data_IF_237544068973
#
_entry.id   IF_237544068973
#
_cell.length_a   1.000
_cell.length_b   1.000
_cell.length_c   1.000
_cell.angle_alpha   90.00
_cell.angle_beta   90.00
_cell.angle_gamma   90.00
#
_symmetry.space_group_name_H-M   'P 1'
#
loop_
_entity.id
_entity.type
_entity.pdbx_description
1 polymer ?
#
# COMPACT_ATOMS: atom_id res chain seq x y z
N UNK A 1 85.86 -18.00 21.43
CA UNK A 1 84.88 -18.14 19.92
C UNK A 1 83.87 -19.41 20.47
N UNK A 2 83.99 -20.09 21.26
CA UNK A 2 82.96 -20.90 21.42
C UNK A 2 81.18 -21.14 22.34
N UNK A 3 81.17 -20.01 22.40
CA UNK A 3 80.07 -19.45 22.96
C UNK A 3 78.88 -18.81 21.98
N UNK A 4 79.32 -18.28 21.39
CA UNK A 4 78.65 -17.85 20.20
C UNK A 4 77.77 -18.74 19.33
N UNK A 5 78.29 -20.10 19.35
CA UNK A 5 77.25 -21.07 18.33
C UNK A 5 76.12 -21.62 18.84
N UNK A 6 76.34 -21.44 20.86
CA UNK A 6 75.36 -22.25 21.26
C UNK A 6 73.85 -21.21 21.61
N UNK A 7 73.95 -20.05 21.14
CA UNK A 7 72.93 -18.71 21.45
C UNK A 7 71.90 -18.95 20.08
N UNK A 8 72.97 -19.23 18.61
CA UNK A 8 72.50 -18.81 18.02
C UNK A 8 71.08 -19.72 17.44
N UNK A 9 71.34 -21.78 18.18
CA UNK A 9 70.58 -22.34 17.96
C UNK A 9 69.41 -22.41 19.63
N UNK A 10 70.07 -21.81 20.28
CA UNK A 10 69.10 -21.50 20.85
C UNK A 10 67.80 -20.91 21.05
N UNK A 11 68.34 -19.67 19.90
CA UNK A 11 67.11 -18.63 19.43
C UNK A 11 66.79 -19.16 18.20
N UNK A 12 67.13 -20.21 17.24
CA UNK A 12 66.67 -21.04 16.40
C UNK A 12 65.27 -22.32 16.74
N UNK A 13 65.58 -23.02 17.78
CA UNK A 13 64.82 -23.32 18.73
C UNK A 13 63.51 -23.38 18.90
N UNK A 14 63.65 -21.54 19.34
CA UNK A 14 62.75 -21.21 19.84
C UNK A 14 61.63 -20.46 19.05
N UNK A 15 62.07 -20.10 17.71
CA UNK A 15 61.43 -19.75 16.64
C UNK A 15 60.41 -20.64 15.71
N UNK A 16 61.09 -22.00 16.01
CA UNK A 16 60.31 -23.11 15.74
C UNK A 16 59.09 -23.83 16.18
N UNK A 17 58.86 -23.20 17.83
CA UNK A 17 57.84 -23.34 18.63
C UNK A 17 56.27 -22.37 18.32
N UNK A 18 56.90 -21.33 17.90
CA UNK A 18 56.24 -20.49 17.53
C UNK A 18 54.65 -20.56 16.33
N UNK A 19 55.29 -21.46 15.40
CA UNK A 19 54.57 -22.13 13.95
C UNK A 19 53.75 -23.06 13.92
N UNK A 20 53.75 -23.74 15.59
CA UNK A 20 52.74 -25.33 15.59
C UNK A 20 51.71 -24.71 16.12
N UNK A 21 51.18 -23.30 16.57
CA UNK A 21 50.09 -23.02 17.43
C UNK A 21 48.72 -22.40 16.60
N UNK A 22 49.20 -22.25 14.95
CA UNK A 22 47.98 -22.13 14.32
C UNK A 22 47.10 -22.88 13.45
N UNK A 23 47.44 -24.15 14.07
CA UNK A 23 47.02 -25.29 12.57
C UNK A 23 46.05 -26.21 13.52
N UNK A 24 44.68 -25.72 14.42
CA UNK A 24 43.83 -26.47 14.72
C UNK A 24 43.01 -25.83 15.42
N UNK A 25 41.64 -25.32 14.81
CA UNK A 25 40.20 -25.51 14.65
C UNK A 25 39.67 -25.19 13.57
N UNK A 26 39.67 -26.41 11.90
CA UNK A 26 38.74 -26.48 11.30
C UNK A 26 37.69 -27.65 11.82
N UNK A 27 36.68 -27.40 12.31
CA UNK A 27 35.64 -27.64 13.00
C UNK A 27 34.86 -27.17 14.05
N UNK A 28 33.68 -26.21 14.15
CA UNK A 28 32.23 -26.21 14.38
C UNK A 28 32.13 -24.76 13.48
N UNK A 29 31.64 -24.91 12.59
CA UNK A 29 30.30 -23.74 11.94
C UNK A 29 29.04 -24.25 12.61
N UNK A 30 29.26 -23.52 14.12
CA UNK A 30 27.93 -23.24 14.61
C UNK A 30 27.37 -22.35 13.30
N UNK A 31 26.38 -22.40 13.47
CA UNK A 31 25.86 -21.58 12.42
C UNK A 31 25.33 -21.14 13.67
N UNK A 32 25.68 -19.54 13.45
CA UNK A 32 25.48 -18.72 13.99
C UNK A 32 24.00 -18.62 13.84
N UNK A 33 22.73 -18.49 14.78
CA UNK A 33 21.40 -18.01 14.65
C UNK A 33 21.39 -16.45 14.18
N UNK A 34 21.63 -15.99 13.10
CA UNK A 34 21.68 -15.04 12.33
C UNK A 34 20.50 -14.44 12.69
N UNK A 35 20.30 -13.65 14.10
CA UNK A 35 19.48 -12.07 13.83
C UNK A 35 20.22 -11.37 13.33
N UNK A 36 19.05 -11.04 12.87
CA UNK A 36 19.28 -9.70 11.87
C UNK A 36 19.84 -8.54 12.38
N UNK A 37 20.92 -8.18 12.89
CA UNK A 37 20.89 -6.87 13.54
C UNK A 37 19.74 -5.90 13.27
N UNK A 38 19.25 -5.67 12.67
CA UNK A 38 17.96 -4.82 11.97
C UNK A 38 16.64 -4.23 12.38
N UNK A 39 15.97 -3.72 13.00
CA UNK A 39 16.78 -2.51 12.87
C UNK A 39 17.61 -2.04 13.89
N UNK A 40 18.83 -0.81 13.71
CA UNK A 40 19.28 0.19 14.15
C UNK A 40 19.45 1.45 14.65
N UNK A 41 18.65 1.93 13.45
CA UNK A 41 18.26 3.63 13.25
C UNK A 41 17.00 3.52 12.70
N UNK A 42 16.17 4.76 12.35
CA UNK A 42 14.91 4.99 12.07
C UNK A 42 15.10 4.88 10.81
N UNK A 43 13.44 4.09 10.69
CA UNK A 43 13.03 3.48 9.54
C UNK A 43 12.24 4.92 8.80
N UNK A 44 12.13 5.03 7.47
CA UNK A 44 11.21 5.89 6.58
C UNK A 44 10.44 4.64 5.96
N UNK A 45 9.15 4.78 6.32
CA UNK A 45 7.39 4.65 5.80
C UNK A 45 7.31 6.01 4.82
N UNK A 46 7.67 5.81 3.25
CA UNK A 46 7.25 6.35 2.40
C UNK A 46 5.81 6.22 2.11
N UNK A 47 4.57 7.00 1.59
CA UNK A 47 3.37 6.63 0.98
C UNK A 47 3.28 7.84 -0.33
N UNK A 48 2.71 7.25 -1.23
CA UNK A 48 2.91 8.04 -2.33
C UNK A 48 1.50 8.79 -2.86
N UNK A 49 1.10 9.17 -2.08
CA UNK A 49 -0.17 10.13 -1.60
C UNK A 49 0.11 11.20 -0.65
N UNK A 50 -0.70 12.37 -0.48
CA UNK A 50 -1.13 13.71 0.46
C UNK A 50 -1.49 13.03 1.86
N UNK A 51 -0.89 13.67 2.77
CA UNK A 51 -1.33 13.47 3.86
C UNK A 51 -3.27 13.32 4.51
N UNK A 52 -3.68 12.51 5.02
CA UNK A 52 -5.12 12.50 5.29
C UNK A 52 -6.19 11.68 4.81
N UNK A 53 -5.36 11.11 3.56
CA UNK A 53 -6.09 9.95 2.90
C UNK A 53 -5.99 8.60 3.97
N UNK A 54 -6.66 7.80 3.04
CA UNK A 54 -6.20 6.35 3.36
C UNK A 54 -5.16 5.78 4.00
N UNK A 55 -4.13 6.00 2.94
CA UNK A 55 -2.48 5.52 2.80
C UNK A 55 -1.91 6.06 4.18
N UNK A 56 -2.03 7.32 3.95
CA UNK A 56 -1.53 8.19 5.41
C UNK A 56 -2.40 7.66 6.90
N UNK A 57 -3.43 7.29 6.79
CA UNK A 57 -3.95 6.86 8.47
C UNK A 57 -3.30 5.61 8.28
N UNK A 58 -3.65 4.43 7.24
CA UNK A 58 -2.83 3.02 7.60
C UNK A 58 -1.58 3.26 8.03
N UNK A 59 -0.84 4.07 7.42
CA UNK A 59 0.96 4.26 7.71
C UNK A 59 1.19 4.58 8.80
N UNK A 60 0.40 5.52 10.00
CA UNK A 60 0.49 5.82 10.65
C UNK A 60 0.20 5.49 11.94
N UNK A 61 -0.65 4.24 11.89
CA UNK A 61 -1.86 2.98 12.64
C UNK A 61 -0.47 2.35 12.74
N UNK A 62 0.03 1.63 11.58
CA UNK A 62 1.10 0.59 11.75
C UNK A 62 2.97 0.92 12.01
N UNK A 63 3.04 2.36 11.95
CA UNK A 63 3.95 3.03 11.74
C UNK A 63 4.39 3.12 13.32
N UNK A 64 3.03 3.24 14.64
CA UNK A 64 2.98 3.21 15.82
C UNK A 64 3.42 2.04 16.66
N UNK A 65 2.86 1.12 16.13
CA UNK A 65 3.30 -0.01 16.07
C UNK A 65 4.20 -0.85 16.09
N UNK A 66 4.78 -1.18 15.10
CA UNK A 66 6.20 -1.04 14.42
C UNK A 66 7.20 -0.35 15.09
N UNK A 67 7.14 1.00 15.55
CA UNK A 67 7.92 1.63 16.50
C UNK A 67 8.17 0.68 17.74
N UNK A 68 7.30 0.25 18.14
CA UNK A 68 6.81 -0.63 19.51
C UNK A 68 7.78 -1.38 19.85
N UNK A 69 7.43 -2.73 18.41
CA UNK A 69 8.12 -3.68 18.13
C UNK A 69 9.27 -3.54 17.69
N UNK A 70 9.90 -2.94 17.23
CA UNK A 70 11.51 -3.20 16.43
C UNK A 70 12.36 -1.54 17.10
N UNK A 71 11.60 -1.21 17.81
CA UNK A 71 12.43 -0.73 19.19
C UNK A 71 13.58 0.78 18.12
N UNK A 72 13.25 1.37 17.11
CA UNK A 72 13.40 2.39 16.43
C UNK A 72 12.16 3.49 15.65
N UNK A 73 12.65 4.89 15.58
CA UNK A 73 11.59 5.50 15.17
C UNK A 73 11.32 5.26 13.89
N UNK A 74 10.08 4.96 13.30
CA UNK A 74 9.49 4.57 12.39
C UNK A 74 8.45 6.48 11.65
N UNK A 75 9.65 6.91 10.78
CA UNK A 75 8.77 8.49 10.26
C UNK A 75 7.62 8.04 9.03
N UNK A 76 6.82 8.36 9.05
CA UNK A 76 5.63 8.62 8.01
C UNK A 76 6.23 9.85 7.21
N UNK A 77 6.89 9.67 6.06
CA UNK A 77 6.86 10.35 5.00
C UNK A 77 5.80 10.80 3.34
N UNK A 78 5.44 11.10 3.46
CA UNK A 78 4.74 11.58 2.30
C UNK A 78 5.09 11.88 0.54
N UNK A 79 5.23 11.38 0.11
CA UNK A 79 6.01 11.64 -1.50
C UNK A 79 4.59 11.59 -2.29
N UNK A 80 3.78 12.41 -2.74
CA UNK A 80 2.75 12.81 -3.68
C UNK A 80 3.34 13.05 -5.17
N UNK A 81 2.23 12.74 -6.37
CA UNK A 81 2.33 13.34 -7.35
C UNK A 81 2.84 13.03 -8.51
N UNK A 82 2.35 12.35 -10.08
CA UNK A 82 2.40 11.89 -10.87
C UNK A 82 1.63 10.55 -10.64
N UNK A 83 0.41 10.41 -10.17
CA UNK A 83 -0.71 9.19 -9.44
C UNK A 83 0.31 8.17 -8.96
N UNK A 84 0.85 8.62 -7.79
CA UNK A 84 2.12 8.22 -7.21
C UNK A 84 3.42 7.88 -7.53
N UNK A 85 3.59 7.81 -8.82
CA UNK A 85 4.73 7.25 -9.39
C UNK A 85 5.75 8.07 -8.51
N UNK A 86 6.07 8.86 -8.10
CA UNK A 86 7.19 10.35 -7.70
C UNK A 86 7.63 9.02 -6.25
N UNK A 87 6.55 8.61 -5.02
CA UNK A 87 6.78 7.76 -4.40
C UNK A 87 7.50 6.28 -4.64
N UNK A 88 7.01 5.50 -5.75
CA UNK A 88 7.86 4.53 -6.32
C UNK A 88 8.98 4.70 -6.78
N UNK A 89 9.08 5.86 -7.38
CA UNK A 89 10.70 6.27 -7.82
C UNK A 89 11.32 6.16 -6.82
N UNK A 90 11.19 7.54 -5.64
CA UNK A 90 11.86 7.35 -4.92
C UNK A 90 12.35 6.43 -3.91
N UNK A 91 11.64 5.71 -3.83
CA UNK A 91 11.78 3.73 -3.05
C UNK A 91 12.94 3.14 -3.99
N UNK A 92 12.39 3.38 -5.67
CA UNK A 92 13.54 2.09 -6.78
C UNK A 92 14.77 3.07 -6.03
N UNK A 93 14.84 4.33 -6.00
CA UNK A 93 16.23 4.97 -5.84
C UNK A 93 17.34 4.78 -4.30
N UNK A 94 16.39 4.43 -3.69
CA UNK A 94 16.51 3.54 -2.02
C UNK A 94 17.57 2.71 -1.93
N UNK A 95 18.51 2.53 -1.07
CA UNK A 95 19.26 1.54 -0.52
C UNK A 95 18.39 0.51 -0.41
N UNK A 96 18.99 -1.02 -0.67
CA UNK A 96 17.83 -2.14 -0.35
C UNK A 96 18.59 -2.39 0.97
N UNK A 97 18.27 -1.93 1.89
CA UNK A 97 18.69 -1.77 3.05
C UNK A 97 17.43 -2.07 4.38
N UNK A 98 16.20 -1.83 3.74
CA UNK A 98 15.37 -1.96 4.85
C UNK A 98 14.85 -0.84 5.48
N UNK A 99 15.77 0.12 5.48
CA UNK A 99 15.59 1.64 6.14
C UNK A 99 14.77 2.91 5.57
N UNK A 100 14.30 2.25 4.22
CA UNK A 100 13.09 2.96 3.37
C UNK A 100 12.47 1.94 2.77
N UNK A 101 11.01 1.85 3.48
CA UNK A 101 10.37 1.29 2.72
C UNK A 101 8.83 2.39 2.10
N UNK A 102 7.44 1.57 1.34
CA UNK A 102 6.98 2.24 1.39
C UNK A 102 5.18 1.21 1.48
N UNK A 103 4.44 2.51 1.69
CA UNK A 103 3.25 1.78 2.06
C UNK A 103 2.14 2.01 0.70
N UNK A 104 2.37 1.66 -0.14
CA UNK A 104 1.70 1.82 -1.77
C UNK A 104 0.35 1.19 -1.86
N UNK A 105 -0.26 1.24 -2.63
CA UNK A 105 -1.89 0.75 -3.03
C UNK A 105 -1.37 0.38 -4.68
N UNK A 106 -2.82 -0.35 -5.21
CA UNK A 106 -2.98 -0.79 -6.25
C UNK A 106 -2.54 0.00 -7.48
N UNK A 107 -3.02 1.16 -7.77
CA UNK A 107 -2.83 2.52 -8.42
C UNK A 107 -1.45 2.63 -8.81
N UNK A 108 -0.73 3.26 -7.73
CA UNK A 108 0.57 3.39 -8.26
C UNK A 108 1.69 1.84 -8.58
N UNK A 109 0.99 0.59 -7.88
CA UNK A 109 1.90 -0.41 -7.93
C UNK A 109 1.54 -1.12 -9.18
N UNK A 110 0.42 -1.22 -10.01
CA UNK A 110 0.02 -2.13 -11.29
C UNK A 110 -1.06 -1.30 -12.37
N UNK A 111 -1.45 0.30 -12.28
CA UNK A 111 -2.29 0.79 -13.23
C UNK A 111 -1.20 1.83 -13.58
N UNK A 112 -0.75 2.98 -12.84
CA UNK A 112 0.08 3.34 -13.33
C UNK A 112 0.94 3.47 -14.10
N UNK A 113 1.83 2.62 -13.74
CA UNK A 113 2.56 2.19 -14.61
C UNK A 113 2.39 1.22 -16.34
N UNK A 114 1.01 0.77 -16.17
CA UNK A 114 0.65 0.14 -17.30
C UNK A 114 -0.50 1.33 -18.32
N UNK A 115 -0.42 2.44 -17.56
CA UNK A 115 -1.11 3.34 -18.36
C UNK A 115 -0.25 4.58 -18.61
N UNK A 116 0.88 4.91 -17.86
CA UNK A 116 2.04 5.78 -17.90
C UNK A 116 3.33 5.37 -17.91
N UNK A 117 4.51 6.31 -19.17
CA UNK A 117 5.83 6.28 -18.49
C UNK A 117 6.14 6.58 -17.67
N UNK A 118 6.78 6.16 -16.70
CA UNK A 118 6.78 6.28 -14.92
C UNK A 118 8.32 5.95 -14.77
N UNK A 119 8.98 5.28 -15.47
CA UNK A 119 10.34 5.01 -15.01
C UNK A 119 10.74 3.68 -13.85
N UNK A 120 9.87 3.12 -13.93
CA UNK A 120 9.74 2.09 -12.92
C UNK A 120 8.89 0.87 -13.58
N UNK A 121 9.41 -0.61 -13.09
CA UNK A 121 8.60 -1.90 -13.26
C UNK A 121 8.69 -2.69 -11.68
N UNK A 122 7.16 -2.58 -11.57
CA UNK A 122 6.90 -3.22 -10.38
C UNK A 122 7.25 -4.44 -10.15
N UNK A 123 7.34 -5.72 -11.21
CA UNK A 123 8.45 -6.94 -11.05
C UNK A 123 9.83 -6.74 -10.79
N UNK A 124 10.36 -5.79 -11.17
CA UNK A 124 11.74 -6.00 -11.12
C UNK A 124 12.02 -4.91 -10.08
N UNK A 125 11.82 -3.93 -9.66
CA UNK A 125 11.98 -2.71 -8.91
C UNK A 125 11.79 -2.86 -7.54
N UNK A 126 10.90 -3.68 -7.41
CA UNK A 126 10.34 -3.88 -5.91
C UNK A 126 10.18 -4.82 -5.47
N UNK A 127 10.71 -5.30 -3.49
CA UNK A 127 10.09 -6.60 -2.84
C UNK A 127 8.93 -6.60 -2.53
N UNK A 128 7.79 -6.96 -2.71
CA UNK A 128 6.79 -6.69 -1.87
C UNK A 128 6.81 -7.68 -0.10
N UNK A 129 6.34 -6.81 0.76
CA UNK A 129 6.74 -7.15 2.15
C UNK A 129 5.53 -8.21 2.99
N UNK A 130 4.65 -7.64 2.41
CA UNK A 130 3.09 -7.81 2.64
C UNK A 130 1.95 -6.53 2.77
N UNK A 131 0.79 -7.55 2.17
CA UNK A 131 -0.67 -6.65 2.34
C UNK A 131 -0.85 -6.36 3.80
N UNK A 132 -1.34 -5.36 4.12
CA UNK A 132 -2.01 -5.10 5.27
C UNK A 132 -3.79 -5.33 5.12
N UNK A 133 -4.43 -4.31 4.24
CA UNK A 133 -5.71 -4.08 3.78
C UNK A 133 -6.49 -4.53 2.49
N UNK A 134 -7.63 -4.18 2.17
CA UNK A 134 -8.07 -4.08 1.11
C UNK A 134 -9.40 -2.81 1.39
N UNK A 135 -8.96 -2.11 1.00
CA UNK A 135 -10.43 -0.78 1.57
C UNK A 135 -10.98 -0.77 0.45
N UNK A 136 -12.36 -1.22 1.02
CA UNK A 136 -13.63 -1.16 -0.49
C UNK A 136 -13.90 0.38 -1.00
N UNK A 137 -14.20 0.58 -1.50
CA UNK A 137 -14.79 1.98 -2.38
C UNK A 137 -16.31 2.53 -2.11
N UNK A 138 -16.82 3.22 -1.98
CA UNK A 138 -18.26 3.31 -1.71
C UNK A 138 -18.52 4.45 -2.85
N UNK A 139 -19.30 5.11 -3.59
CA UNK A 139 -20.09 6.04 -4.68
C UNK A 139 -21.29 6.80 -3.36
N UNK A 140 -20.59 7.90 -3.36
CA UNK A 140 -21.24 9.06 -2.09
C UNK A 140 -21.79 10.40 -2.97
N UNK A 141 -22.73 10.74 -2.46
CA UNK A 141 -23.54 12.13 -2.61
C UNK A 141 -23.16 13.21 -1.42
N UNK A 142 -23.42 14.59 -1.47
CA UNK A 142 -23.91 15.16 -0.91
C UNK A 142 -25.29 14.97 -0.49
N UNK A 143 -25.80 14.72 1.15
CA UNK A 143 -27.12 14.61 1.99
C UNK A 143 -28.29 15.90 1.20
N UNK A 144 -27.62 17.00 0.74
CA UNK A 144 -28.87 18.02 0.54
C UNK A 144 -28.44 18.05 -1.28
N UNK A 145 -27.69 16.92 -1.90
CA UNK A 145 -28.51 16.70 -3.11
C UNK A 145 -29.69 16.54 -3.84
N UNK A 146 -30.70 15.97 -2.92
CA UNK A 146 -31.92 15.38 -3.30
C UNK A 146 -31.35 13.65 -4.14
N UNK A 147 -30.25 13.52 -4.29
CA UNK A 147 -30.04 11.98 -4.53
C UNK A 147 -29.90 11.02 -3.17
N UNK A 148 -30.60 9.84 -3.18
CA UNK A 148 -31.00 9.31 -2.11
C UNK A 148 -30.80 7.61 -2.42
N UNK A 149 -30.91 7.28 -3.54
CA UNK A 149 -30.18 5.93 -4.38
C UNK A 149 -28.96 5.84 -5.70
N UNK A 150 -28.40 4.40 -5.57
CA UNK A 150 -28.04 4.44 -7.14
C UNK A 150 -28.71 5.04 -7.97
N UNK A 151 -29.96 4.61 -7.73
CA UNK A 151 -30.91 5.01 -9.33
C UNK A 151 -31.15 5.99 -9.59
N UNK A 152 -31.29 6.91 -8.42
CA UNK A 152 -31.17 8.42 -8.42
C UNK A 152 -30.25 8.87 -8.79
N UNK A 153 -29.18 9.02 -8.90
CA UNK A 153 -27.74 9.15 -9.30
C UNK A 153 -27.72 8.79 -10.64
N UNK A 154 -27.99 7.96 -11.37
CA UNK A 154 -28.47 7.36 -12.33
C UNK A 154 -29.30 7.95 -12.90
N UNK A 155 -30.85 8.05 -13.01
CA UNK A 155 -31.73 9.07 -13.56
C UNK A 155 -31.01 10.55 -13.46
N UNK A 156 -30.33 10.91 -13.08
CA UNK A 156 -29.64 12.31 -12.77
C UNK A 156 -29.22 12.64 -13.52
N UNK A 157 -28.21 11.39 -13.81
CA UNK A 157 -26.79 11.65 -15.50
C UNK A 157 -27.71 11.39 -16.65
N UNK A 158 -28.86 10.79 -16.44
CA UNK A 158 -29.43 10.73 -17.94
C UNK A 158 -30.05 11.78 -18.40
N UNK A 159 -31.15 12.71 -17.36
CA UNK A 159 -31.49 13.92 -17.52
C UNK A 159 -30.94 15.01 -17.89
N UNK A 160 -29.66 15.02 -17.21
CA UNK A 160 -28.69 16.02 -17.02
C UNK A 160 -27.03 15.74 -17.89
N UNK A 161 -26.78 14.93 -19.23
CA UNK A 161 -26.24 15.06 -19.60
C UNK A 161 -24.77 16.13 -19.96
N UNK A 162 -23.67 15.33 -19.41
CA UNK A 162 -22.84 16.77 -19.10
C UNK A 162 -23.02 17.37 -17.85
N UNK A 163 -23.94 17.70 -17.08
CA UNK A 163 -23.59 17.94 -15.76
C UNK A 163 -23.36 17.28 -14.57
N UNK A 164 -23.65 15.86 -14.61
CA UNK A 164 -23.32 14.67 -13.61
C UNK A 164 -21.92 14.55 -13.98
N UNK A 165 -21.30 14.66 -12.77
CA UNK A 165 -19.89 14.74 -12.35
C UNK A 165 -19.46 13.39 -11.42
N UNK A 166 -18.05 13.10 -11.08
CA UNK A 166 -17.54 12.07 -10.45
C UNK A 166 -15.82 12.23 -9.53
N UNK A 167 -15.80 12.41 -8.78
CA UNK A 167 -14.52 13.13 -8.17
C UNK A 167 -13.58 10.99 -7.92
N UNK A 168 -12.16 11.52 -7.99
CA UNK A 168 -11.60 10.48 -7.86
C UNK A 168 -10.05 10.42 -7.19
N UNK A 169 -9.72 10.18 -6.50
CA UNK A 169 -7.60 9.95 -6.09
C UNK A 169 -7.15 10.60 -7.42
N UNK A 170 -7.75 10.09 -8.70
CA UNK A 170 -6.75 10.78 -9.91
C UNK A 170 -7.31 9.66 -10.72
N UNK A 171 -6.78 10.21 -11.97
CA UNK A 171 -6.85 9.64 -13.36
C UNK A 171 -6.07 8.43 -13.35
N UNK A 172 -7.03 7.50 -14.08
CA UNK A 172 -5.96 6.44 -14.22
C UNK A 172 -5.92 5.47 -13.24
N UNK A 173 -6.35 5.88 -11.92
CA UNK A 173 -6.27 5.22 -11.00
C UNK A 173 -7.76 4.37 -10.86
N UNK A 174 -7.06 3.33 -9.45
CA UNK A 174 -8.41 1.95 -9.36
C UNK A 174 -9.84 2.61 -9.38
N UNK A 175 -10.12 3.78 -8.67
CA UNK A 175 -11.52 3.77 -8.46
C UNK A 175 -11.88 4.35 -9.90
N UNK A 176 -11.32 5.15 -10.56
CA UNK A 176 -11.05 6.11 -11.82
C UNK A 176 -11.60 4.49 -13.01
N UNK A 177 -10.53 3.75 -13.20
CA UNK A 177 -10.74 2.51 -13.92
C UNK A 177 -12.22 1.29 -13.31
N UNK A 178 -12.36 1.08 -11.75
CA UNK A 178 -13.85 0.65 -11.23
C UNK A 178 -14.90 1.52 -11.58
N UNK A 179 -15.13 2.83 -11.62
CA UNK A 179 -16.12 3.49 -12.13
C UNK A 179 -16.29 3.58 -13.41
N UNK A 180 -15.35 3.32 -14.06
CA UNK A 180 -15.52 3.33 -16.15
C UNK A 180 -15.89 2.33 -16.06
N UNK A 181 -15.40 1.16 -15.75
CA UNK A 181 -15.92 0.09 -15.82
C UNK A 181 -17.55 -0.33 -15.74
N UNK A 182 -17.88 0.21 -14.49
CA UNK A 182 -19.25 0.38 -13.97
C UNK A 182 -20.27 0.90 -14.99
N UNK A 183 -19.55 2.47 -15.47
CA UNK A 183 -20.00 3.16 -16.46
C UNK A 183 -20.62 2.82 -17.38
N UNK A 184 -19.58 2.27 -18.35
CA UNK A 184 -19.50 1.17 -19.55
C UNK A 184 -20.59 0.20 -19.72
N UNK A 185 -21.26 -0.31 -18.48
CA UNK A 185 -22.61 -1.72 -17.95
C UNK A 185 -23.74 -0.57 -19.03
N UNK A 186 -24.00 1.03 -19.05
CA UNK A 186 -25.01 1.53 -18.62
C UNK A 186 -24.39 2.73 -19.51
N UNK A 187 -24.69 2.30 -21.15
CA UNK A 187 -24.95 3.15 -22.15
C UNK A 187 -25.84 4.33 -22.77
N UNK A 188 -26.67 4.70 -21.64
CA UNK A 188 -27.54 5.92 -21.44
C UNK A 188 -27.09 6.67 -20.79
N UNK A 189 -25.86 6.54 -19.48
CA UNK A 189 -25.48 7.25 -18.41
C UNK A 189 -24.40 7.78 -18.73
N UNK A 190 -24.18 9.28 -18.49
CA UNK A 190 -22.82 9.89 -19.18
C UNK A 190 -22.32 10.93 -17.57
N UNK A 191 -21.42 10.38 -16.75
CA UNK A 191 -20.69 11.34 -16.10
C UNK A 191 -19.18 11.72 -16.46
N UNK A 192 -18.95 12.69 -16.12
CA UNK A 192 -17.50 13.26 -16.51
C UNK A 192 -17.19 13.31 -15.25
N UNK A 193 -15.55 12.42 -15.63
CA UNK A 193 -14.56 12.69 -14.23
C UNK A 193 -13.86 13.47 -14.05
N UNK A 194 -13.54 14.24 -12.76
CA UNK A 194 -12.87 15.24 -11.90
C UNK A 194 -12.07 13.95 -11.31
N UNK A 195 -10.59 14.41 -11.14
CA UNK A 195 -9.56 14.10 -10.66
C UNK A 195 -8.84 14.30 -9.94
N UNK A 196 -8.85 13.96 -8.76
CA UNK A 196 -8.18 14.91 -7.36
C UNK A 196 -6.73 14.23 -7.07
N UNK A 197 -5.98 14.86 -6.50
CA UNK A 197 -4.32 14.23 -6.02
C UNK A 197 -4.40 13.93 -4.53
N UNK A 198 -5.90 13.61 -4.08
CA UNK A 198 -5.96 12.73 -3.45
C UNK A 198 -7.49 12.96 -2.79
N UNK A 199 -8.17 11.62 -1.90
CA UNK A 199 -9.43 11.45 -1.36
C UNK A 199 -10.10 12.39 -0.90
N UNK A 200 -9.40 12.70 0.54
CA UNK A 200 -9.58 14.12 0.94
C UNK A 200 -9.87 15.23 -0.18
N UNK A 201 -9.51 15.27 -0.94
CA UNK A 201 -10.06 16.37 -1.94
C UNK A 201 -10.51 16.47 -2.55
N UNK A 202 -11.35 15.24 -3.05
CA UNK A 202 -12.28 14.77 -3.71
C UNK A 202 -13.79 14.57 -2.72
N UNK A 203 -13.56 14.20 -1.65
CA UNK A 203 -14.61 13.75 -0.46
C UNK A 203 -14.94 15.87 0.00
N UNK A 204 -13.33 16.42 0.20
CA UNK A 204 -13.81 18.45 0.25
C UNK A 204 -15.14 18.82 -0.82
N UNK A 205 -14.81 18.65 -2.33
CA UNK A 205 -15.00 18.90 -3.28
C UNK A 205 -16.61 18.46 -3.69
N UNK A 206 -16.98 17.02 -2.84
CA UNK A 206 -18.35 16.78 -2.56
C UNK A 206 -19.19 17.28 -1.60
N UNK A 207 -18.29 17.58 -0.32
CA UNK A 207 -18.96 18.70 0.81
C UNK A 207 -19.48 19.86 -0.02
N UNK A 208 -18.41 20.66 -0.85
CA UNK A 208 -18.94 21.75 -1.73
C UNK A 208 -19.81 21.95 -2.27
N UNK A 209 -20.30 20.83 -2.81
CA UNK A 209 -21.12 20.86 -4.07
C UNK A 209 -20.38 21.22 -5.39
N UNK A 210 -19.09 20.64 -5.27
CA UNK A 210 -18.11 20.96 -6.59
C UNK A 210 -18.81 19.85 -7.60
N UNK A 211 -18.59 18.85 -7.06
CA UNK A 211 -19.08 17.70 -8.04
C UNK A 211 -20.23 16.71 -7.68
N UNK A 212 -20.91 16.24 -8.44
CA UNK A 212 -22.34 15.02 -7.87
C UNK A 212 -22.17 14.21 -7.18
N UNK A 213 -20.84 13.18 -7.50
CA UNK A 213 -20.59 12.41 -6.88
C UNK A 213 -19.53 11.65 -6.56
N UNK A 214 -19.04 11.48 -5.34
CA UNK A 214 -17.67 10.83 -5.48
C UNK A 214 -17.35 9.36 -5.08
N UNK A 215 -16.40 9.32 -6.11
CA UNK A 215 -15.73 7.51 -5.39
C UNK A 215 -14.38 7.31 -4.55
N UNK A 216 -14.50 6.74 -3.29
CA UNK A 216 -13.87 6.69 -2.28
C UNK A 216 -13.70 5.47 -1.64
N UNK A 217 -12.46 5.40 -1.03
CA UNK A 217 -12.56 4.38 -0.10
C UNK A 217 -13.31 4.84 1.17
N UNK A 218 -14.20 3.87 1.32
CA UNK A 218 -14.95 3.81 2.81
C UNK A 218 -14.39 4.89 3.68
N UNK A 219 -13.46 4.11 4.11
CA UNK A 219 -12.59 5.10 5.05
C UNK A 219 -12.86 6.57 5.46
N UNK A 220 -12.77 6.93 3.53
CA UNK A 220 -12.85 8.61 3.97
C UNK A 220 -14.04 9.47 3.70
N UNK A 221 -15.30 8.27 3.85
CA UNK A 221 -16.94 8.76 3.13
C UNK A 221 -17.13 8.62 4.87
N UNK A 222 -17.19 7.47 5.72
CA UNK A 222 -17.42 7.06 7.03
C UNK A 222 -17.83 8.82 7.82
N UNK A 223 -16.79 9.09 8.05
CA UNK A 223 -16.74 10.28 9.14
C UNK A 223 -17.91 11.34 8.61
N UNK A 224 -18.40 11.34 7.52
CA UNK A 224 -18.85 12.58 6.90
C UNK A 224 -20.65 12.21 6.73
N UNK A 225 -20.86 10.91 6.12
CA UNK A 225 -22.05 9.96 6.43
C UNK A 225 -22.51 9.79 7.88
N UNK A 226 -22.16 9.60 8.74
CA UNK A 226 -22.21 9.51 10.04
C UNK A 226 -22.33 10.78 10.94
N UNK A 227 -21.81 12.68 10.35
CA UNK A 227 -22.57 13.55 10.40
C UNK A 227 -23.59 14.10 9.48
N UNK A 228 -23.92 12.78 8.50
CA UNK A 228 -25.02 13.20 7.68
C UNK A 228 -24.84 14.42 6.69
N UNK A 229 -23.56 14.72 6.42
CA UNK A 229 -23.31 15.25 5.51
C UNK A 229 -23.12 14.83 4.09
N UNK A 230 -22.42 13.83 3.74
CA UNK A 230 -22.45 12.48 2.69
C UNK A 230 -23.45 11.74 2.92
N UNK A 231 -23.97 10.86 2.03
CA UNK A 231 -24.66 9.88 1.84
C UNK A 231 -24.03 9.09 1.04
N UNK A 232 -23.69 7.43 1.43
CA UNK A 232 -23.13 6.52 0.63
C UNK A 232 -24.60 5.79 -0.26
N UNK A 233 -24.44 5.79 -1.09
CA UNK A 233 -25.47 5.03 -1.97
C UNK A 233 -24.99 3.67 -2.15
N UNK A 234 -23.95 3.07 -2.39
CA UNK A 234 -23.36 1.68 -2.45
C UNK A 234 -22.25 1.31 -2.43
N UNK A 235 -22.10 0.22 -1.84
CA UNK A 235 -20.15 0.06 -1.65
C UNK A 235 -19.77 -0.99 -2.66
N UNK A 236 -18.36 -1.52 -3.32
CA UNK A 236 -17.88 -2.22 -3.94
C UNK A 236 -17.78 -3.70 -3.83
N UNK A 237 -17.93 -4.06 -2.49
CA UNK A 237 -17.64 -5.20 -1.85
C UNK A 237 -18.74 -6.30 -2.11
N UNK A 238 -18.33 -7.62 -2.09
CA UNK A 238 -19.75 -8.22 -2.65
C UNK A 238 -20.75 -8.95 -1.34
N UNK A 239 -20.45 -8.28 -0.25
CA UNK A 239 -21.37 -8.56 0.67
C UNK A 239 -21.59 -7.11 1.81
N UNK A 240 -22.32 -6.57 2.17
CA UNK A 240 -22.44 -5.49 2.61
C UNK A 240 -21.66 -5.43 4.09
N UNK A 241 -20.68 -4.07 4.10
CA UNK A 241 -20.43 -3.54 4.98
C UNK A 241 -20.78 -4.33 6.63
N UNK A 242 -20.33 -4.60 8.17
CA UNK A 242 -20.68 -4.34 9.28
C UNK A 242 -21.03 -3.06 9.51
N UNK A 243 -20.32 -2.16 9.39
CA UNK A 243 -20.01 -1.13 9.57
C UNK A 243 -21.18 0.01 9.13
N UNK A 244 -21.76 -0.61 7.91
CA UNK A 244 -22.90 0.02 7.10
C UNK A 244 -23.90 -0.79 6.32
N UNK A 245 -24.49 -1.34 7.52
CA UNK A 245 -25.66 -2.68 6.83
C UNK A 245 -26.89 -2.20 6.21
N UNK A 246 -27.38 -0.88 5.87
CA UNK A 246 -28.13 -0.26 5.28
C UNK A 246 -27.78 -0.13 4.05
N UNK A 247 -26.83 0.14 3.90
CA UNK A 247 -25.89 0.51 2.25
C UNK A 247 -25.52 -0.54 1.39
N UNK A 248 -26.35 -0.70 0.19
CA UNK A 248 -26.36 -1.98 -0.67
C UNK A 248 -24.86 -1.68 -1.30
N UNK A 249 -24.84 -3.09 -1.55
CA UNK A 249 -23.47 -3.52 -2.69
C UNK A 249 -23.68 -2.72 -4.58
N UNK A 250 -23.06 -3.16 -4.91
CA UNK A 250 -23.24 -3.12 -6.39
C UNK A 250 -23.82 -4.21 -6.75
N UNK A 251 -23.31 -5.02 -6.43
CA UNK A 251 -23.24 -6.91 -6.76
C UNK A 251 -24.73 -7.14 -6.84
N UNK A 252 -25.63 -6.75 -4.96
CA UNK A 252 -27.20 -6.54 -4.83
C UNK A 252 -27.70 -5.64 -5.75
N UNK A 253 -27.36 -4.37 -6.49
CA UNK A 253 -27.82 -3.89 -7.44
C UNK A 253 -27.84 -4.31 -8.77
N UNK A 254 -27.07 -5.48 -8.97
CA UNK A 254 -27.17 -6.44 -10.36
C UNK A 254 -25.54 -5.67 -11.19
N UNK A 255 -25.20 -5.01 -10.59
CA UNK A 255 -23.92 -4.54 -11.71
C UNK A 255 -22.62 -5.29 -11.22
N UNK A 256 -21.75 -5.97 -11.80
CA UNK A 256 -20.37 -6.88 -11.56
C UNK A 256 -19.34 -5.47 -11.49
N UNK A 257 -18.42 -5.47 -11.14
CA UNK A 257 -17.10 -4.63 -10.62
C UNK A 257 -15.87 -5.37 -11.00
N UNK A 258 -15.27 -4.65 -11.76
CA UNK A 258 -13.83 -5.27 -11.84
C UNK A 258 -12.46 -5.54 -11.24
N UNK A 259 -13.23 -4.77 -9.64
CA UNK A 259 -12.17 -5.08 -8.63
C UNK A 259 -13.12 -4.08 -7.24
N UNK A 260 -13.06 -4.37 -6.26
CA UNK A 260 -13.44 -4.68 -5.11
C UNK A 260 -12.94 -3.99 -4.00
N UNK A 261 -12.15 -3.16 -4.22
CA UNK A 261 -11.31 -1.81 -3.06
C UNK A 261 -9.73 -1.65 -3.90
N UNK A 262 -9.68 -0.99 -3.01
CA UNK A 262 -7.85 -0.57 -2.91
C UNK A 262 -7.23 -1.76 -1.85
N UNK A 263 -5.98 -2.40 -2.45
CA UNK A 263 -5.14 -3.24 -1.31
C UNK A 263 -4.30 -1.95 -1.15
N UNK A 264 -3.55 -2.14 0.12
CA UNK A 264 -2.44 -1.26 0.42
C UNK A 264 -1.67 -2.82 0.94
N UNK A 265 -0.37 -2.07 0.73
CA UNK A 265 0.65 -3.05 1.05
C UNK A 265 2.35 -2.59 1.27
N UNK A 266 3.17 -3.06 1.53
CA UNK A 266 4.62 -2.77 2.07
C UNK A 266 4.89 -3.33 0.76
N UNK A 267 6.47 -2.32 0.25
CA UNK A 267 7.01 -2.95 -0.49
C UNK A 267 8.63 -2.20 -0.25
N UNK A 268 9.34 -2.91 -0.48
CA UNK A 268 10.69 -2.50 0.09
C UNK A 268 11.97 -2.48 -1.75
N UNK A 269 13.07 -1.94 -1.63
CA UNK A 269 13.52 -1.82 -3.09
C UNK A 269 14.17 -3.40 -3.55
N UNK A 270 14.03 -4.01 -4.46
CA UNK A 270 14.25 -5.33 -4.85
C UNK A 270 15.27 -5.88 -4.21
N UNK A 271 16.22 -5.68 -3.86
CA UNK A 271 17.18 -6.33 -3.58
C UNK A 271 17.73 -6.16 -2.36
N UNK A 272 16.49 -5.51 -1.08
CA UNK A 272 16.20 -5.76 0.02
C UNK A 272 16.50 -7.53 0.51
N UNK A 273 17.57 -7.48 1.55
CA UNK A 273 17.68 -8.81 2.11
C UNK A 273 16.60 -9.68 2.44
N UNK A 274 16.32 -10.68 2.26
CA UNK A 274 15.02 -11.66 2.65
C UNK A 274 14.90 -11.91 3.94
N UNK A 275 15.90 -12.16 4.96
CA UNK A 275 15.96 -11.74 6.08
C UNK A 275 15.46 -10.28 6.81
N UNK A 276 15.66 -9.50 6.37
CA UNK A 276 15.45 -7.84 6.70
C UNK A 276 13.30 -7.81 6.27
N UNK A 277 13.63 -8.50 4.84
CA UNK A 277 11.72 -8.59 4.75
C UNK A 277 11.06 -9.38 5.65
N UNK A 278 11.63 -10.38 5.84
CA UNK A 278 10.89 -11.34 6.81
C UNK A 278 10.77 -10.87 8.35
N UNK A 279 11.67 -10.09 8.74
CA UNK A 279 11.30 -9.52 9.73
C UNK A 279 10.79 -8.49 10.14
N UNK A 280 10.35 -7.37 8.59
CA UNK A 280 9.57 -6.59 8.32
C UNK A 280 7.82 -6.76 8.76
N UNK A 281 8.02 -8.04 7.53
CA UNK A 281 6.43 -8.94 7.30
C UNK A 281 6.56 -9.41 8.80
N UNK A 282 7.17 -10.15 9.53
CA UNK A 282 6.39 -10.91 11.07
C UNK A 282 5.92 -9.12 11.79
N UNK A 283 6.73 -8.21 12.08
CA UNK A 283 6.55 -7.21 12.94
C UNK A 283 5.16 -6.62 12.19
N UNK A 284 4.91 -6.21 10.95
CA UNK A 284 3.68 -5.70 10.68
C UNK A 284 2.67 -7.00 10.66
N UNK A 285 2.39 -7.77 10.79
CA UNK A 285 1.77 -9.17 10.86
C UNK A 285 1.27 -9.08 12.24
N UNK A 286 2.30 -9.13 13.01
CA UNK A 286 1.49 -8.64 14.92
C UNK A 286 1.20 -7.54 15.07
N UNK A 287 1.89 -6.24 14.70
CA UNK A 287 1.04 -5.04 14.20
C UNK A 287 -0.79 -5.39 14.22
N UNK A 288 -1.23 -5.90 13.42
CA UNK A 288 -2.03 -5.96 12.96
C UNK A 288 -3.17 -7.21 13.59
N UNK A 289 -2.32 -7.80 14.57
CA UNK A 289 -3.17 -9.02 15.33
C UNK A 289 -3.85 -7.81 16.67
N UNK A 290 -2.58 -6.78 17.09
CA UNK A 290 -3.36 -6.21 18.31
C UNK A 290 -4.74 -5.47 18.05
N UNK A 291 -5.23 -5.68 19.07
CA UNK A 291 -6.30 -5.72 19.87
C UNK A 291 -6.40 -4.12 18.96
N UNK A 292 -5.81 -3.34 19.60
CA UNK A 292 -5.81 -1.52 19.31
C UNK A 292 -5.92 -1.47 17.89
N UNK A 293 -4.88 -1.72 17.25
CA UNK A 293 -4.95 -1.92 15.46
C UNK A 293 -6.03 -2.50 15.11
N UNK A 294 -6.53 -3.57 15.22
CA UNK A 294 -7.56 -4.05 14.51
C UNK A 294 -9.20 -2.87 14.87
N UNK A 295 -8.82 -2.43 16.50
CA UNK A 295 -9.95 -1.44 16.63
C UNK A 295 -10.12 0.55 15.99
N UNK A 296 -8.65 0.30 15.32
CA UNK A 296 -8.80 1.66 14.61
C UNK A 296 -8.81 1.21 13.44
N UNK A 297 -8.08 0.05 12.65
CA UNK A 297 -8.67 -0.09 11.45
C UNK A 297 -10.04 -0.55 10.91
N UNK A 298 -11.10 -1.09 12.10
CA UNK A 298 -12.21 -1.20 12.37
C UNK A 298 -12.72 -0.07 12.21
N UNK A 299 -12.67 1.35 12.89
CA UNK A 299 -13.41 2.03 13.14
C UNK A 299 -13.07 3.05 12.00
N UNK A 300 -11.79 2.95 11.14
CA UNK A 300 -11.74 3.69 10.08
C UNK A 300 -12.20 3.59 8.70
N UNK A 301 -12.93 1.96 8.59
CA UNK A 301 -13.78 1.50 7.70
C UNK A 301 -12.44 0.95 7.16
N UNK A 302 -11.27 0.37 7.36
CA UNK A 302 -10.17 -0.06 6.73
C UNK A 302 -10.23 -1.75 7.09
N UNK A 303 -11.21 -3.02 6.33
CA UNK A 303 -10.90 -4.15 6.77
C UNK A 303 -9.36 -5.01 6.78
N UNK A 304 -8.66 -5.09 7.20
CA UNK A 304 -7.62 -5.71 7.45
C UNK A 304 -7.61 -7.17 6.68
N UNK A 305 -6.75 -7.13 5.55
CA UNK A 305 -6.56 -8.31 5.28
C UNK A 305 -5.04 -8.87 4.65
N UNK A 306 -4.14 -9.49 5.91
CA UNK A 306 -3.10 -9.72 5.64
C UNK A 306 -2.68 -10.91 4.64
N UNK A 307 -1.57 -10.85 3.56
CA UNK A 307 -0.87 -11.41 2.89
C UNK A 307 0.65 -11.07 3.15
N UNK A 308 1.18 -12.59 3.52
CA UNK A 308 2.95 -12.80 3.25
C UNK A 308 3.49 -12.31 2.52
N UNK A 309 4.57 -11.83 1.78
CA UNK A 309 5.52 -11.42 1.16
C UNK A 309 5.39 -12.13 -0.41
N UNK A 310 5.29 -13.65 0.20
CA UNK A 310 4.76 -14.37 -1.33
C UNK A 310 3.52 -14.87 -2.15
N UNK A 311 2.42 -14.43 -0.83
CA UNK A 311 0.87 -14.27 -1.48
C UNK A 311 0.95 -12.88 -1.93
N UNK A 312 1.39 -11.75 -1.58
CA UNK A 312 1.68 -10.55 -1.96
C UNK A 312 2.09 -10.02 -3.05
N UNK A 313 3.12 -10.96 -3.35
CA UNK A 313 4.20 -10.90 -4.29
C UNK A 313 3.24 -11.74 -5.75
N UNK A 314 2.70 -13.16 -5.72
CA UNK A 314 1.60 -13.40 -6.23
C UNK A 314 0.66 -12.69 -6.82
N UNK A 315 -0.52 -11.94 -6.39
CA UNK A 315 -1.28 -11.25 -6.48
C UNK A 315 -0.45 -9.67 -7.00
N UNK A 316 0.05 -9.15 -6.47
CA UNK A 316 1.02 -7.86 -7.84
C UNK A 316 1.27 -8.34 -8.93
N UNK A 317 1.76 -9.60 -9.03
CA UNK A 317 2.08 -9.67 -10.74
C UNK A 317 0.99 -10.14 -11.11
N UNK A 318 -0.54 -10.85 -10.66
CA UNK A 318 -1.16 -11.25 -11.54
C UNK A 318 -1.87 -10.13 -11.77
N UNK A 319 -2.20 -9.23 -10.55
CA UNK A 319 -3.32 -7.58 -10.89
C UNK A 319 -2.16 -7.16 -12.09
N UNK A 320 -1.34 -6.89 -12.05
CA UNK A 320 -0.09 -5.99 -12.83
C UNK A 320 -0.68 -6.47 -14.55
N UNK A 321 -0.39 -8.02 -14.74
CA UNK A 321 -0.78 -8.27 -16.06
C UNK A 321 -2.15 -7.81 -16.12
N UNK A 322 -3.18 -8.41 -15.30
CA UNK A 322 -5.01 -7.61 -15.90
C UNK A 322 -4.73 -6.56 -16.03
N UNK A 323 -4.51 -5.54 -15.55
CA UNK A 323 -4.60 -4.05 -15.58
C UNK A 323 -3.51 -3.83 -16.32
N UNK A 324 -2.44 -4.38 -16.82
CA UNK A 324 -2.18 -3.56 -18.47
C UNK A 324 -3.14 -4.48 -19.90
N UNK A 325 -3.85 -5.04 -19.25
CA UNK A 325 -4.97 -5.94 -20.21
C UNK A 325 -5.94 -4.75 -20.23
N UNK A 326 -6.36 -4.77 -19.30
CA UNK A 326 -7.73 -3.52 -19.52
C UNK A 326 -7.35 -1.96 -19.51
N UNK A 327 -6.18 -1.74 -19.07
CA UNK A 327 -5.74 -0.20 -19.86
C UNK A 327 -5.31 -0.14 -21.49
N UNK A 328 -5.07 -1.24 -22.00
CA UNK A 328 -5.19 -1.34 -23.13
C UNK A 328 -6.21 -1.49 -24.07
N UNK A 329 -7.35 -2.01 -23.48
CA UNK A 329 -8.67 -1.93 -24.01
C UNK A 329 -9.31 -0.68 -23.85
N UNK A 330 -8.97 0.24 -22.71
CA UNK A 330 -9.56 2.11 -22.54
C UNK A 330 -8.88 2.74 -23.17
N UNK A 331 -7.80 2.38 -23.96
CA UNK A 331 -6.93 3.06 -25.23
C UNK A 331 -7.55 3.24 -26.43
#
# INVERSE_FOLDING_TARGET
MKNSKRFTVLFLALALVILTACTKEAGNESASKGGSDFPKRPINLMIPYGPGGSADVQARLIAQSLQDQLGETVNVVSKPGAAGATGMNSLKGSKPDGYTIILTAVGPSTLTPNANEVGYNVSEDFYPISQISEAPYGIAVNSDSGINSLDDLLEFAKEKPGNATYGTTGAGLHQHVVTSDFLNQLPDVEMEHVPFDGGAEAVSALLGNHITAAVNTISEIIPHAENNALKILAVTTDERLESLPDVPTFKELGYELIGQGAWFGFMAPKDTPKEIVDTLDGAIKNALEEDKVKEQFENAGLPIKYLNSNEFKEKVLVENEKNAKVIQSLN
#
